data_IF_522052122068
#
_entry.id   IF_522052122068
#
_cell.length_a   1.000
_cell.length_b   1.000
_cell.length_c   1.000
_cell.angle_alpha   90.00
_cell.angle_beta   90.00
_cell.angle_gamma   90.00
#
_symmetry.space_group_name_H-M   'P 1'
#
loop_
_entity.id
_entity.type
_entity.pdbx_description
1 polymer ?
#
# COMPACT_ATOMS: atom_id res chain seq x y z
N UNK A 1 -3.72 -54.07 40.72
CA UNK A 1 -4.16 -53.12 39.14
C UNK A 1 -4.21 -52.06 38.82
N UNK A 2 -2.96 -51.06 37.89
CA UNK A 2 -3.26 -49.93 38.24
C UNK A 2 -4.59 -49.19 37.77
N UNK A 3 -4.90 -48.49 38.56
CA UNK A 3 -6.03 -47.92 37.90
C UNK A 3 -6.08 -47.12 36.91
N UNK A 4 -7.05 -47.23 36.11
CA UNK A 4 -7.50 -46.83 34.63
C UNK A 4 -8.05 -45.16 34.92
N UNK A 5 -7.12 -44.96 34.51
CA UNK A 5 -7.27 -42.54 34.64
C UNK A 5 -8.34 -42.56 33.46
N UNK A 6 -9.75 -42.15 33.84
CA UNK A 6 -10.73 -42.08 33.49
C UNK A 6 -10.12 -40.62 32.66
N UNK A 7 -9.64 -40.29 30.97
CA UNK A 7 -9.31 -39.18 30.67
C UNK A 7 -10.51 -38.49 30.26
N UNK A 8 -10.66 -37.42 30.42
CA UNK A 8 -11.94 -36.31 30.22
C UNK A 8 -11.33 -35.53 29.24
N UNK A 9 -12.38 -36.08 28.35
CA UNK A 9 -12.61 -35.16 27.08
C UNK A 9 -14.06 -34.83 26.59
N UNK A 10 -14.02 -33.55 27.20
CA UNK A 10 -15.45 -33.16 26.84
C UNK A 10 -15.78 -32.46 25.47
N UNK A 11 -14.75 -32.18 24.72
CA UNK A 11 -15.54 -31.97 23.84
C UNK A 11 -15.28 -32.52 22.20
N UNK A 12 -14.55 -34.21 22.70
CA UNK A 12 -14.46 -34.91 21.92
C UNK A 12 -13.47 -34.49 20.93
N UNK A 13 -12.60 -34.02 21.06
CA UNK A 13 -11.97 -33.64 19.68
C UNK A 13 -10.17 -34.27 19.94
N UNK A 14 -10.30 -35.66 20.98
CA UNK A 14 -8.88 -36.39 21.29
C UNK A 14 -7.63 -36.06 21.95
N UNK A 15 -8.12 -34.64 22.64
CA UNK A 15 -7.21 -34.17 23.57
C UNK A 15 -8.02 -34.23 25.23
N UNK A 16 -6.81 -34.50 25.97
CA UNK A 16 -7.20 -34.51 27.53
C UNK A 16 -7.24 -32.99 28.03
N UNK A 17 -8.25 -32.95 28.49
CA UNK A 17 -8.96 -31.64 29.40
C UNK A 17 -7.68 -30.99 29.82
N UNK A 18 -6.69 -31.79 30.23
CA UNK A 18 -5.53 -30.99 30.99
C UNK A 18 -4.75 -30.58 30.26
N UNK A 19 -4.46 -30.74 28.99
CA UNK A 19 -3.51 -30.62 28.01
C UNK A 19 -4.37 -29.80 26.67
N UNK A 20 -5.86 -29.56 27.13
CA UNK A 20 -6.32 -29.18 25.64
C UNK A 20 -6.30 -27.44 25.73
N UNK A 21 -6.27 -26.79 24.69
CA UNK A 21 -6.30 -25.34 25.15
C UNK A 21 -7.17 -24.94 25.24
N UNK A 22 -8.30 -25.73 24.27
CA UNK A 22 -9.99 -25.23 23.85
C UNK A 22 -10.86 -26.10 24.59
N UNK A 23 -11.00 -26.49 26.07
CA UNK A 23 -11.84 -27.40 26.82
C UNK A 23 -13.24 -27.69 25.92
N UNK A 24 -13.98 -26.51 25.51
CA UNK A 24 -15.11 -26.82 25.40
C UNK A 24 -15.44 -26.74 23.37
N UNK A 25 -14.69 -26.35 23.17
CA UNK A 25 -14.62 -26.12 21.39
C UNK A 25 -13.37 -27.07 21.10
N UNK A 26 -13.77 -27.96 20.48
CA UNK A 26 -13.15 -29.28 19.67
C UNK A 26 -12.18 -28.87 18.38
N UNK A 27 -10.47 -28.59 18.87
CA UNK A 27 -9.37 -27.90 18.11
C UNK A 27 -8.42 -28.89 18.55
N UNK A 28 -8.44 -30.35 17.20
CA UNK A 28 -7.45 -31.61 17.35
C UNK A 28 -6.17 -30.79 17.59
N UNK A 29 -5.80 -29.82 16.31
CA UNK A 29 -4.75 -29.33 16.09
C UNK A 29 -4.06 -28.23 17.46
N UNK A 30 -4.73 -27.98 18.12
CA UNK A 30 -4.29 -27.80 19.27
C UNK A 30 -3.17 -25.98 18.99
N UNK A 31 -3.64 -25.65 17.88
CA UNK A 31 -2.86 -24.52 17.30
C UNK A 31 -3.55 -23.23 18.21
N UNK A 32 -2.46 -22.91 18.38
CA UNK A 32 -2.19 -21.63 19.50
C UNK A 32 -1.06 -19.80 19.17
N UNK A 33 -1.73 -19.68 18.38
CA UNK A 33 -0.60 -18.46 17.14
C UNK A 33 0.18 -17.75 17.91
N UNK A 34 -0.62 -17.23 19.28
CA UNK A 34 0.20 -15.99 19.75
C UNK A 34 0.93 -16.52 21.21
N UNK A 35 0.86 -17.89 21.29
CA UNK A 35 1.36 -18.48 22.58
C UNK A 35 1.00 -18.53 23.76
N UNK A 36 -0.06 -17.93 24.50
CA UNK A 36 -0.92 -17.49 25.52
C UNK A 36 -1.63 -18.83 26.25
N UNK A 37 -1.66 -20.08 25.48
CA UNK A 37 -1.82 -21.02 26.19
C UNK A 37 -3.83 -20.95 26.26
N UNK A 38 -4.44 -19.91 25.18
CA UNK A 38 -5.93 -20.50 24.62
C UNK A 38 -5.73 -20.70 23.48
N UNK A 39 -5.90 -21.51 22.99
CA UNK A 39 -6.26 -22.08 21.45
C UNK A 39 -6.80 -20.81 20.24
N UNK A 40 -6.48 -21.34 19.04
CA UNK A 40 -7.27 -20.36 17.75
C UNK A 40 -8.49 -20.46 17.76
N UNK A 41 -8.68 -21.56 18.14
CA UNK A 41 -10.40 -21.92 17.97
C UNK A 41 -11.37 -21.85 19.11
N UNK A 42 -11.03 -20.76 20.06
CA UNK A 42 -11.75 -20.32 21.08
C UNK A 42 -11.09 -19.32 21.40
N UNK A 43 -10.30 -18.66 20.96
CA UNK A 43 -9.55 -16.98 21.26
C UNK A 43 -10.33 -16.04 20.53
N UNK A 44 -10.07 -14.90 21.05
CA UNK A 44 -11.19 -13.66 20.64
C UNK A 44 -9.99 -12.87 19.68
N UNK A 45 -9.10 -13.15 20.63
CA UNK A 45 -7.66 -12.17 20.07
C UNK A 45 -6.59 -12.84 19.63
N UNK A 46 -6.38 -13.96 18.31
CA UNK A 46 -5.07 -15.11 18.33
C UNK A 46 -4.16 -14.60 17.69
N UNK A 47 -4.39 -13.23 17.83
CA UNK A 47 -2.30 -12.63 17.48
C UNK A 47 -2.25 -11.38 18.94
N UNK A 48 -2.89 -11.62 19.70
CA UNK A 48 -2.81 -11.28 20.72
C UNK A 48 -2.77 -9.25 20.23
N UNK A 49 -2.63 -8.92 19.46
CA UNK A 49 -2.81 -7.38 18.95
C UNK A 49 -3.73 -6.51 19.46
N UNK A 50 -4.47 -6.82 20.57
CA UNK A 50 -5.75 -5.56 21.17
C UNK A 50 -6.85 -5.73 19.81
N UNK A 51 -6.39 -6.39 18.91
CA UNK A 51 -8.18 -5.90 18.31
C UNK A 51 -8.70 -7.14 17.76
N UNK A 52 -10.10 -7.74 18.12
CA UNK A 52 -11.13 -8.78 18.51
C UNK A 52 -10.81 -9.48 16.74
N UNK A 53 -10.88 -10.80 16.70
CA UNK A 53 -11.13 -11.56 15.43
C UNK A 53 -12.20 -10.73 14.71
N UNK A 54 -12.96 -10.49 15.51
CA UNK A 54 -14.66 -10.19 14.36
C UNK A 54 -15.01 -8.50 13.69
N UNK A 55 -13.78 -7.98 14.05
CA UNK A 55 -13.21 -6.52 13.24
C UNK A 55 -12.00 -6.40 12.98
N UNK A 56 -10.51 -7.62 13.25
CA UNK A 56 -9.33 -7.46 12.68
C UNK A 56 -9.29 -7.95 11.43
N UNK A 57 -8.30 -6.75 10.66
CA UNK A 57 -8.10 -7.18 8.85
C UNK A 57 -6.83 -7.92 8.99
N UNK A 58 -6.10 -8.44 10.15
CA UNK A 58 -5.24 -9.87 9.70
C UNK A 58 -5.70 -10.54 11.00
N UNK A 59 -6.15 -11.50 11.38
CA UNK A 59 -6.61 -12.39 12.71
C UNK A 59 -5.83 -13.47 13.37
N UNK A 60 -4.36 -13.55 12.14
CA UNK A 60 -3.40 -14.50 12.64
C UNK A 60 -1.90 -13.63 12.64
N UNK A 61 -1.88 -12.22 12.34
CA UNK A 61 -0.80 -11.60 12.26
C UNK A 61 -0.56 -10.25 13.15
N UNK A 62 -0.47 -9.92 14.20
CA UNK A 62 -0.23 -8.99 14.91
C UNK A 62 -0.17 -7.38 14.09
N UNK A 63 -1.48 -6.70 13.94
CA UNK A 63 -1.13 -5.23 12.93
C UNK A 63 -2.33 -4.37 14.12
N UNK A 64 -2.14 -4.07 15.19
CA UNK A 64 -2.77 -3.03 16.30
C UNK A 64 -3.62 -1.84 15.65
N UNK A 65 -2.67 -1.27 14.27
CA UNK A 65 -3.00 -0.17 13.61
C UNK A 65 -3.87 -0.47 12.48
N UNK A 66 -4.09 -1.63 12.01
CA UNK A 66 -5.14 -2.32 11.37
C UNK A 66 -5.20 -1.39 9.91
N UNK A 67 -3.95 -1.09 9.69
CA UNK A 67 -3.33 -0.48 8.36
C UNK A 67 -3.84 -1.28 7.09
N UNK A 68 -4.93 -0.58 6.16
CA UNK A 68 -5.31 -1.38 4.84
C UNK A 68 -5.10 -0.28 3.85
N UNK A 69 -3.87 -0.16 3.36
CA UNK A 69 -4.04 1.22 1.68
C UNK A 69 -4.53 0.77 0.62
N UNK A 70 -5.23 -0.15 0.77
CA UNK A 70 -5.71 -0.28 -0.62
C UNK A 70 -7.29 -0.52 -0.62
N UNK A 71 -7.96 -0.77 0.77
CA UNK A 71 -9.34 -0.72 1.23
C UNK A 71 -10.10 -1.98 1.07
N UNK A 72 -9.46 -2.94 0.70
CA UNK A 72 -10.26 -4.08 0.30
C UNK A 72 -10.44 -5.18 1.14
N UNK A 73 -10.61 -4.76 2.90
CA UNK A 73 -10.17 -4.96 3.68
C UNK A 73 -9.41 -6.06 4.89
N UNK A 74 -8.37 -6.67 3.60
CA UNK A 74 -7.33 -7.05 4.24
C UNK A 74 -6.23 -6.53 4.43
N UNK A 75 -5.51 -6.29 5.86
CA UNK A 75 -4.91 -5.26 6.57
C UNK A 75 -3.39 -5.85 5.95
N UNK A 76 -2.81 -4.98 5.54
CA UNK A 76 -1.40 -4.55 5.01
C UNK A 76 -0.29 -5.80 5.17
N UNK A 77 -0.48 -6.21 6.63
CA UNK A 77 0.37 -6.85 7.13
C UNK A 77 0.42 -8.44 6.66
N UNK A 78 -0.80 -8.84 6.38
CA UNK A 78 -1.39 -9.84 5.77
C UNK A 78 -1.93 -10.26 4.40
N UNK A 79 -1.57 -9.31 3.77
CA UNK A 79 -2.11 -8.89 2.48
C UNK A 79 -1.25 -9.42 1.44
N UNK A 80 -0.88 -10.71 0.77
CA UNK A 80 -0.17 -11.22 -0.23
C UNK A 80 -0.67 -10.65 -1.64
N UNK A 81 -1.65 -9.26 -1.68
CA UNK A 81 -1.82 -8.69 -3.02
C UNK A 81 -1.85 -7.02 -2.42
N UNK A 82 -1.23 -6.96 -1.56
CA UNK A 82 -0.88 -5.18 -1.12
C UNK A 82 -0.36 -4.71 -2.42
N UNK A 83 -1.26 -3.86 -2.61
CA UNK A 83 -0.69 -2.31 -3.04
C UNK A 83 -1.18 -1.40 -2.99
N UNK A 84 -0.65 -0.30 -3.49
CA UNK A 84 -1.45 1.18 -3.13
C UNK A 84 -1.71 1.60 -4.05
N UNK A 85 -3.46 1.38 -4.08
CA UNK A 85 -4.41 2.65 -4.93
C UNK A 85 -3.92 4.36 -4.92
N UNK A 86 -3.64 4.36 -6.26
CA UNK A 86 -3.28 5.93 -6.35
C UNK A 86 -4.25 6.32 -7.22
N UNK A 87 -4.51 5.72 -7.76
CA UNK A 87 -5.82 6.55 -9.00
C UNK A 87 -7.46 5.68 -8.77
N UNK A 88 -8.11 6.19 -8.12
CA UNK A 88 -9.29 4.92 -7.73
C UNK A 88 -10.19 4.87 -8.77
N UNK A 89 -9.83 5.77 -9.98
CA UNK A 89 -10.74 5.35 -11.37
C UNK A 89 -9.91 4.01 -12.04
N UNK A 90 -8.80 3.18 -11.27
CA UNK A 90 -7.82 2.20 -11.98
C UNK A 90 -7.38 1.66 -11.17
N UNK A 91 -7.75 1.05 -10.32
CA UNK A 91 -7.51 0.39 -8.90
C UNK A 91 -6.81 -0.98 -8.99
N UNK A 92 -6.57 -1.24 -10.44
CA UNK A 92 -5.54 -2.24 -11.02
C UNK A 92 -4.15 -1.72 -11.32
N UNK A 93 -4.00 -0.61 -11.36
CA UNK A 93 -2.82 0.27 -11.60
C UNK A 93 -2.30 0.91 -10.31
N UNK A 94 -2.25 -0.09 -9.62
CA UNK A 94 -1.69 0.09 -8.44
C UNK A 94 -0.02 -0.28 -7.67
N UNK A 95 0.82 0.44 -6.85
CA UNK A 95 1.36 0.37 -6.65
C UNK A 95 2.02 -0.48 -5.32
N UNK A 96 2.65 -1.64 -6.27
CA UNK A 96 2.68 -2.99 -5.02
C UNK A 96 4.27 -2.64 -4.49
N UNK A 97 4.79 -2.45 -3.34
CA UNK A 97 5.80 -2.41 -2.33
C UNK A 97 6.81 -3.47 -2.66
N UNK A 98 5.89 -4.85 -3.05
CA UNK A 98 7.13 -6.11 -2.87
C UNK A 98 7.78 -5.93 -4.39
N UNK A 99 6.89 -5.43 -5.04
CA UNK A 99 7.20 -5.58 -6.84
C UNK A 99 8.84 -4.78 -7.14
N UNK A 100 9.30 -4.36 -8.30
CA UNK A 100 10.76 -3.67 -8.65
C UNK A 100 10.28 -2.40 -8.87
N UNK A 101 10.82 -1.45 -8.66
CA UNK A 101 10.57 0.05 -8.42
C UNK A 101 9.46 0.81 -9.83
N UNK A 102 8.39 0.84 -8.92
CA UNK A 102 7.19 1.88 -9.91
C UNK A 102 7.17 3.02 -9.12
N UNK A 103 6.73 3.99 -10.80
CA UNK A 103 5.88 4.98 -9.92
C UNK A 103 4.80 5.57 -9.87
N UNK A 104 3.63 6.16 -9.76
CA UNK A 104 2.76 6.62 -10.28
C UNK A 104 2.77 7.94 -10.32
N UNK A 105 2.08 8.87 -11.52
CA UNK A 105 1.86 10.04 -11.51
C UNK A 105 0.28 10.54 -10.71
N UNK A 106 -0.41 9.89 -10.41
CA UNK A 106 -2.02 9.60 -9.79
C UNK A 106 -2.51 9.60 -11.33
N UNK A 107 -3.71 9.79 -10.56
CA UNK A 107 -4.79 9.70 -11.91
C UNK A 107 -5.34 10.87 -12.73
N UNK A 108 -6.04 11.13 -14.01
CA UNK A 108 -6.38 12.28 -14.88
C UNK A 108 -6.73 13.18 -13.86
N UNK A 109 -6.58 14.23 -14.13
CA UNK A 109 -6.91 15.96 -13.65
C UNK A 109 -7.92 16.38 -14.29
N UNK A 110 -8.49 17.80 -13.86
CA UNK A 110 -9.22 18.66 -14.45
C UNK A 110 -8.79 19.66 -14.36
N UNK A 111 -8.91 21.06 -14.86
CA UNK A 111 -8.41 22.03 -14.73
C UNK A 111 -8.90 23.18 -15.93
N UNK A 112 -8.43 24.17 -15.58
CA UNK A 112 -8.87 25.34 -16.13
C UNK A 112 -7.69 25.92 -17.05
N UNK A 113 -7.77 26.94 -17.98
CA UNK A 113 -6.71 27.30 -18.80
C UNK A 113 -6.31 28.89 -17.96
N UNK A 114 -4.99 28.78 -17.81
CA UNK A 114 -4.34 29.19 -16.92
C UNK A 114 -4.00 29.05 -15.63
N UNK A 115 -5.08 28.04 -15.14
CA UNK A 115 -4.92 27.77 -13.45
C UNK A 115 -3.60 26.46 -13.30
N UNK A 116 -3.14 26.71 -12.20
CA UNK A 116 -1.84 26.15 -12.04
C UNK A 116 -2.50 24.67 -11.29
N UNK A 117 -1.73 24.06 -11.92
CA UNK A 117 -2.22 22.35 -11.77
C UNK A 117 -0.95 21.68 -11.13
N UNK A 118 -0.72 21.29 -9.83
CA UNK A 118 0.64 20.24 -9.16
C UNK A 118 0.29 19.01 -9.26
N UNK A 119 1.49 18.67 -9.54
CA UNK A 119 2.14 17.41 -10.26
C UNK A 119 2.48 16.42 -8.82
N UNK A 120 2.04 15.57 -8.75
CA UNK A 120 2.19 14.85 -7.88
C UNK A 120 3.04 13.57 -8.23
N UNK A 121 3.90 12.72 -7.32
CA UNK A 121 4.93 11.73 -7.20
C UNK A 121 4.32 10.78 -6.21
N UNK A 122 3.88 9.31 -6.54
CA UNK A 122 4.15 8.50 -5.74
C UNK A 122 5.27 7.31 -6.07
N UNK A 123 5.70 6.23 -5.03
CA UNK A 123 6.50 5.64 -5.27
C UNK A 123 6.27 4.14 -4.72
N UNK A 124 6.57 3.01 -4.93
CA UNK A 124 6.56 1.92 -4.17
C UNK A 124 7.82 1.53 -3.41
N UNK A 125 8.33 2.64 -2.67
CA UNK A 125 9.30 3.17 -1.99
C UNK A 125 8.94 4.15 -1.16
N UNK A 126 9.05 3.85 0.09
CA UNK A 126 9.00 5.18 0.87
C UNK A 126 10.02 5.72 1.56
N UNK A 127 10.12 6.96 1.70
CA UNK A 127 11.54 7.45 2.27
C UNK A 127 12.57 7.66 1.97
N UNK A 128 12.72 7.05 0.46
CA UNK A 128 14.38 6.75 -0.86
C UNK A 128 13.99 8.01 -1.60
N UNK A 129 15.44 8.23 -1.49
CA UNK A 129 15.90 9.76 -2.39
C UNK A 129 15.11 8.90 -3.74
N UNK A 130 14.52 10.19 -4.49
CA UNK A 130 14.56 9.84 -6.03
C UNK A 130 14.42 10.75 -6.34
N UNK A 131 15.27 10.74 -7.77
CA UNK A 131 15.34 12.01 -8.90
C UNK A 131 14.15 11.90 -9.69
N UNK A 132 13.41 12.95 -10.68
CA UNK A 132 12.68 13.00 -10.98
C UNK A 132 12.67 14.25 -12.44
N UNK A 133 11.89 13.97 -13.69
CA UNK A 133 11.88 14.69 -14.69
C UNK A 133 10.08 14.61 -14.95
N UNK A 134 9.69 15.98 -14.86
CA UNK A 134 8.40 16.00 -15.32
C UNK A 134 8.73 16.38 -17.25
N UNK A 135 8.31 15.82 -18.23
CA UNK A 135 8.04 16.55 -19.70
C UNK A 135 6.67 16.47 -20.16
N UNK A 136 6.37 17.62 -20.61
CA UNK A 136 4.93 17.53 -21.32
C UNK A 136 5.22 17.05 -23.12
N UNK A 137 4.52 15.64 -23.30
CA UNK A 137 4.44 15.02 -24.15
C UNK A 137 3.70 15.00 -25.17
N UNK A 138 2.17 15.90 -24.73
CA UNK A 138 1.26 15.60 -25.43
C UNK A 138 0.85 16.95 -25.01
N UNK A 139 0.07 17.60 -26.15
CA UNK A 139 -0.53 18.97 -26.21
C UNK A 139 -1.58 19.65 -27.14
N UNK A 140 -2.65 20.52 -26.88
CA UNK A 140 -3.19 20.79 -28.01
C UNK A 140 -2.70 21.63 -29.20
N UNK A 141 -3.21 21.75 -31.05
CA UNK A 141 -2.33 22.02 -31.58
C UNK A 141 -2.21 23.76 -31.54
N UNK A 142 -3.28 23.94 -30.42
CA UNK A 142 -3.18 25.94 -30.55
C UNK A 142 -2.44 26.11 -29.58
N UNK A 143 -2.02 25.60 -28.53
CA UNK A 143 -1.12 25.12 -27.18
C UNK A 143 -0.04 26.05 -27.71
N UNK A 144 0.61 27.14 -27.38
CA UNK A 144 1.61 28.23 -27.48
C UNK A 144 2.54 28.73 -26.28
N UNK A 145 1.49 28.77 -25.52
CA UNK A 145 2.03 28.82 -24.22
C UNK A 145 1.89 28.49 -22.57
N UNK A 146 1.90 26.63 -22.64
CA UNK A 146 1.78 26.41 -21.50
C UNK A 146 2.97 26.31 -20.66
N UNK A 147 3.16 26.17 -19.42
CA UNK A 147 4.28 26.17 -18.63
C UNK A 147 4.62 25.16 -17.81
N UNK A 148 5.68 24.62 -17.57
CA UNK A 148 6.32 23.85 -16.83
C UNK A 148 7.27 24.06 -15.70
N UNK A 149 6.48 24.37 -14.35
CA UNK A 149 7.76 25.08 -13.20
C UNK A 149 8.02 23.67 -12.42
N UNK A 150 9.43 23.62 -11.87
CA UNK A 150 9.73 22.66 -11.05
C UNK A 150 9.90 21.42 -11.22
N UNK A 151 10.15 21.24 -13.04
CA UNK A 151 10.18 20.02 -13.61
C UNK A 151 10.93 18.86 -13.36
N UNK A 152 12.10 18.73 -12.83
CA UNK A 152 13.20 18.47 -12.16
C UNK A 152 13.76 18.62 -10.91
N UNK A 153 14.12 18.00 -9.77
CA UNK A 153 14.88 17.42 -8.77
C UNK A 153 14.76 16.08 -8.10
N UNK A 154 15.13 16.15 -7.07
CA UNK A 154 15.40 15.15 -5.57
C UNK A 154 14.17 15.34 -4.68
N UNK A 155 13.56 14.43 -4.44
CA UNK A 155 12.11 13.90 -3.76
C UNK A 155 12.89 12.79 -2.71
N UNK A 156 12.75 13.23 -1.29
CA UNK A 156 13.29 12.16 0.09
C UNK A 156 12.32 11.48 0.86
N UNK A 157 11.20 12.61 0.76
CA UNK A 157 10.72 12.43 2.04
C UNK A 157 9.11 11.48 1.69
N UNK A 158 8.82 10.92 1.76
CA UNK A 158 7.28 10.07 1.23
C UNK A 158 6.18 10.33 2.63
N UNK A 159 5.14 10.38 2.68
CA UNK A 159 4.16 9.88 3.55
C UNK A 159 3.08 9.36 2.82
N UNK A 160 2.86 7.78 3.29
CA UNK A 160 1.37 7.01 2.43
C UNK A 160 2.20 6.97 0.84
N UNK A 161 3.04 6.43 0.52
CA UNK A 161 3.80 6.55 -0.73
C UNK A 161 3.79 7.45 -1.69
N UNK A 162 3.10 8.84 -1.00
CA UNK A 162 3.08 10.33 -1.67
C UNK A 162 4.25 11.08 -1.27
N UNK A 163 5.25 11.54 -2.26
CA UNK A 163 6.31 12.21 -2.06
C UNK A 163 6.28 13.82 -2.05
N UNK A 164 6.83 14.41 -0.44
CA UNK A 164 6.61 15.66 -0.33
C UNK A 164 7.67 16.34 -1.08
N UNK A 165 7.59 18.37 -1.58
CA UNK A 165 8.54 18.21 -2.18
C UNK A 165 9.15 19.25 -1.32
N UNK A 166 10.52 19.34 -1.38
CA UNK A 166 11.12 20.48 0.07
C UNK A 166 10.93 21.34 -0.63
N UNK A 167 10.89 21.90 0.79
CA UNK A 167 10.73 24.11 0.49
C UNK A 167 9.37 24.37 -0.38
N UNK A 168 8.63 23.52 -0.81
CA UNK A 168 7.13 24.01 -1.23
C UNK A 168 7.54 23.98 -3.28
N UNK A 169 9.05 23.65 -3.43
CA UNK A 169 8.63 23.35 -4.83
C UNK A 169 7.89 22.50 -5.20
N UNK A 170 6.80 22.51 -5.39
CA UNK A 170 6.22 21.50 -6.07
C UNK A 170 6.24 21.73 -7.80
N UNK A 171 6.20 20.71 -8.71
CA UNK A 171 6.15 20.44 -9.54
C UNK A 171 4.59 20.92 -10.12
N UNK A 172 4.53 22.11 -11.13
CA UNK A 172 3.58 22.45 -11.83
C UNK A 172 3.21 22.88 -13.09
N UNK A 173 2.09 22.43 -13.32
CA UNK A 173 1.81 22.51 -14.84
C UNK A 173 0.65 23.67 -14.96
N UNK A 174 0.65 24.59 -15.94
CA UNK A 174 -0.07 26.14 -16.28
C UNK A 174 -0.49 24.89 -17.81
N UNK A 175 -1.79 25.10 -18.14
CA UNK A 175 -2.20 24.77 -19.57
C UNK A 175 -2.47 25.86 -19.63
N UNK A 176 -2.30 26.42 -21.39
CA UNK A 176 -2.84 27.70 -21.36
C UNK A 176 -3.91 27.81 -22.33
N UNK A 177 -4.60 26.55 -23.08
CA UNK A 177 -6.24 26.78 -23.78
C UNK A 177 -6.77 25.12 -23.05
N UNK A 178 -8.03 25.10 -23.32
CA UNK A 178 -8.91 23.74 -23.40
C UNK A 178 -8.54 22.79 -24.25
N UNK A 179 -8.45 21.61 -23.73
CA UNK A 179 -8.17 20.45 -24.44
C UNK A 179 -7.31 19.23 -23.60
N UNK A 180 -6.53 18.23 -23.63
CA UNK A 180 -6.08 17.24 -23.65
C UNK A 180 -4.53 17.61 -23.28
N UNK A 181 -3.99 17.63 -22.10
CA UNK A 181 -2.44 17.60 -22.16
C UNK A 181 -2.24 16.18 -21.80
N UNK A 182 -1.05 15.55 -22.00
CA UNK A 182 -0.46 14.71 -21.49
C UNK A 182 1.50 14.70 -20.61
N UNK A 183 1.31 14.46 -19.46
CA UNK A 183 2.74 14.84 -19.05
C UNK A 183 3.37 13.29 -18.18
N UNK A 184 4.84 13.53 -18.82
CA UNK A 184 5.61 12.30 -18.30
C UNK A 184 6.37 12.56 -17.23
N UNK A 185 5.78 11.27 -16.36
CA UNK A 185 7.00 11.10 -15.03
C UNK A 185 8.08 10.17 -15.56
N UNK A 186 9.33 10.41 -15.20
CA UNK A 186 10.41 9.97 -15.13
C UNK A 186 10.85 9.78 -14.12
N UNK A 187 11.00 8.94 -13.16
CA UNK A 187 12.02 8.20 -11.52
C UNK A 187 12.66 7.75 -11.75
N UNK A 188 13.78 8.19 -11.00
CA UNK A 188 15.21 7.30 -10.95
C UNK A 188 15.55 7.27 -9.44
N UNK A 189 15.46 5.80 -8.52
CA UNK A 189 15.91 5.68 -7.70
C UNK A 189 17.45 5.73 -7.19
N UNK A 190 17.91 6.60 -6.69
CA UNK A 190 18.80 6.90 -6.32
C UNK A 190 20.07 5.66 -5.82
N UNK A 191 19.60 5.28 -5.07
CA UNK A 191 20.27 3.79 -4.44
C UNK A 191 20.22 2.74 -4.94
N UNK A 192 20.93 1.74 -4.97
CA UNK A 192 20.54 0.45 -5.65
C UNK A 192 19.69 -0.23 -4.83
N UNK A 193 18.37 -0.62 -5.13
CA UNK A 193 17.66 -1.75 -4.49
C UNK A 193 18.42 -3.06 -4.22
N UNK A 194 18.44 -3.78 -3.46
CA UNK A 194 19.54 -4.70 -3.45
C UNK A 194 18.41 -5.61 -3.96
N UNK A 195 16.83 -5.98 -4.23
CA UNK A 195 16.43 -7.24 -4.61
C UNK A 195 15.81 -7.11 -5.92
N UNK A 196 16.48 -5.85 -6.25
CA UNK A 196 15.82 -5.60 -8.26
C UNK A 196 17.17 -4.46 -8.49
N UNK A 197 18.22 -4.67 -8.49
CA UNK A 197 19.44 -4.36 -8.43
C UNK A 197 19.54 -3.43 -10.17
N UNK A 198 18.39 -4.21 -11.31
CA UNK A 198 18.76 -3.81 -12.67
C UNK A 198 18.16 -2.88 -12.68
N UNK A 199 17.02 -2.46 -11.91
CA UNK A 199 15.63 -1.50 -11.85
C UNK A 199 15.63 -0.43 -11.27
N UNK A 200 16.17 0.51 -11.54
CA UNK A 200 16.02 2.24 -10.92
C UNK A 200 15.63 2.86 -11.23
N UNK A 201 15.06 2.80 -12.39
CA UNK A 201 13.72 4.08 -13.14
C UNK A 201 12.81 3.26 -13.46
N UNK A 202 11.66 4.00 -13.34
CA UNK A 202 10.58 4.02 -13.85
C UNK A 202 9.95 5.27 -14.26
N UNK A 203 8.65 5.00 -14.97
CA UNK A 203 8.08 6.21 -15.77
C UNK A 203 6.22 5.90 -15.58
N UNK A 204 5.30 6.86 -15.58
CA UNK A 204 4.14 6.90 -15.47
C UNK A 204 3.90 8.26 -16.43
N UNK A 205 2.56 8.38 -16.85
CA UNK A 205 1.97 9.72 -17.43
C UNK A 205 0.40 9.93 -16.83
N UNK A 206 0.48 11.12 -16.34
CA UNK A 206 -0.65 11.26 -15.90
C UNK A 206 -1.15 12.49 -17.06
N UNK A 207 -2.63 12.31 -17.11
CA UNK A 207 -3.82 13.11 -18.46
C UNK A 207 -4.43 14.42 -17.89
N UNK A 208 -4.43 15.55 -18.51
CA UNK A 208 -4.85 16.49 -17.63
C UNK A 208 -5.70 16.88 -19.13
N UNK A 209 -7.31 16.89 -18.49
CA UNK A 209 -8.50 17.67 -19.35
C UNK A 209 -8.75 19.22 -18.57
N UNK A 210 -8.35 19.75 -19.77
CA UNK A 210 -8.61 21.81 -19.50
C UNK A 210 -10.34 21.86 -20.26
N UNK A 211 -10.76 22.32 -19.43
CA UNK A 211 -12.10 22.81 -19.48
C UNK A 211 -12.61 24.22 -19.59
#
# INVERSE_FOLDING_TARGET
>A
MPGVQCVVDTDGDGVEESRDNCPTVANPDQRDTDGDGIGDACDKDIDNDGVLNSVDNCPTIANFDQHDDDGDGVGDACDPRYCVVVDPANPNACLDPNAAFMVSAGGSLLAHPCAPVALTIFANRNGVPIDFVWTLVMKPTDSTGSVLLNSTGTVSTSRHWRYAHPFGLVPTFIPDVPGTYQLNLTARMAPVDPAYPGVQQAQSVVVIHVQ
#
